data_IF_001683659426
#
_entry.id   IF_001683659426
#
_cell.length_a   1.000
_cell.length_b   1.000
_cell.length_c   1.000
_cell.angle_alpha   90.00
_cell.angle_beta   90.00
_cell.angle_gamma   90.00
#
_symmetry.space_group_name_H-M   'P 1'
#
loop_
_entity.id
_entity.type
_entity.pdbx_description
1 polymer ?
#
# COMPACT_ATOMS: atom_id res chain seq x y z
N UNK A 1 140.43 -39.94 -112.84
CA UNK A 1 141.20 -40.42 -111.45
C UNK A 1 140.14 -41.82 -111.06
N UNK A 2 140.45 -43.08 -111.21
CA UNK A 2 139.69 -44.03 -110.73
C UNK A 2 140.05 -43.92 -109.07
N UNK A 3 138.91 -43.71 -108.17
CA UNK A 3 138.73 -44.40 -107.00
C UNK A 3 139.51 -45.73 -106.33
N UNK A 4 140.07 -45.73 -105.26
CA UNK A 4 140.29 -47.24 -104.92
C UNK A 4 138.56 -47.57 -104.35
N UNK A 5 138.89 -48.84 -104.22
CA UNK A 5 137.75 -49.26 -103.33
C UNK A 5 137.79 -49.25 -101.78
N UNK A 6 138.89 -48.77 -101.62
CA UNK A 6 139.21 -48.52 -100.17
C UNK A 6 138.55 -47.28 -99.93
N UNK A 7 138.58 -46.52 -101.47
CA UNK A 7 138.18 -45.13 -100.97
C UNK A 7 136.94 -44.93 -100.65
N UNK A 8 135.60 -45.69 -101.14
CA UNK A 8 134.31 -45.85 -101.23
C UNK A 8 133.80 -46.53 -99.44
N UNK A 9 134.90 -47.46 -99.24
CA UNK A 9 134.04 -48.25 -97.99
C UNK A 9 134.34 -47.08 -96.58
N UNK A 10 135.92 -46.14 -96.44
CA UNK A 10 135.89 -45.06 -95.86
C UNK A 10 134.93 -43.97 -95.76
N UNK A 11 134.34 -43.76 -96.81
CA UNK A 11 133.14 -43.06 -97.02
C UNK A 11 131.66 -43.50 -97.00
N UNK A 12 131.83 -44.81 -97.15
CA UNK A 12 130.01 -45.35 -96.68
C UNK A 12 130.34 -45.87 -95.23
N UNK A 13 131.60 -45.50 -94.99
CA UNK A 13 131.58 -46.08 -93.15
C UNK A 13 131.31 -44.87 -92.37
N UNK A 14 131.86 -43.56 -93.11
CA UNK A 14 131.90 -42.02 -92.32
C UNK A 14 130.28 -41.88 -92.92
N UNK A 15 129.71 -41.99 -93.90
CA UNK A 15 127.90 -41.44 -94.23
C UNK A 15 127.26 -42.06 -93.05
N UNK A 16 127.76 -43.59 -92.90
CA UNK A 16 126.48 -44.24 -91.92
C UNK A 16 126.88 -43.45 -90.75
N UNK A 17 128.01 -43.31 -90.33
CA UNK A 17 128.46 -42.56 -88.25
C UNK A 17 128.06 -41.28 -88.85
N UNK A 18 128.16 -40.40 -89.95
CA UNK A 18 127.00 -39.38 -89.53
C UNK A 18 125.31 -39.40 -89.51
N UNK A 19 124.83 -40.33 -90.38
CA UNK A 19 123.55 -40.75 -90.48
C UNK A 19 123.10 -41.43 -88.74
N UNK A 20 124.11 -42.04 -88.03
CA UNK A 20 123.58 -42.30 -86.38
C UNK A 20 123.53 -40.78 -85.56
N UNK A 21 124.58 -39.73 -85.64
CA UNK A 21 124.91 -39.25 -85.06
C UNK A 21 123.08 -37.89 -85.36
N UNK A 22 123.29 -37.78 -86.25
CA UNK A 22 121.91 -36.84 -86.50
C UNK A 22 120.52 -37.44 -85.98
N UNK A 23 120.15 -38.86 -86.11
CA UNK A 23 119.19 -39.52 -85.28
C UNK A 23 119.18 -39.89 -84.00
N UNK A 24 119.85 -39.67 -83.43
CA UNK A 24 120.36 -39.53 -81.97
C UNK A 24 119.99 -38.22 -81.41
N UNK A 25 120.55 -37.15 -82.11
CA UNK A 25 120.23 -35.57 -82.12
C UNK A 25 118.71 -35.49 -81.75
N UNK A 26 117.70 -35.98 -83.01
CA UNK A 26 116.60 -35.85 -83.28
C UNK A 26 115.68 -36.28 -81.79
N UNK A 27 116.33 -37.57 -81.68
CA UNK A 27 115.49 -38.49 -80.36
C UNK A 27 115.64 -38.00 -79.28
N UNK A 28 116.71 -37.15 -78.61
CA UNK A 28 117.07 -36.43 -77.75
C UNK A 28 116.23 -34.91 -77.84
N UNK A 29 116.30 -34.50 -78.99
CA UNK A 29 115.36 -33.23 -78.75
C UNK A 29 113.43 -33.37 -78.54
N UNK A 30 113.41 -35.01 -78.84
CA UNK A 30 111.71 -35.09 -78.66
C UNK A 30 111.39 -35.48 -77.46
N UNK A 31 112.64 -36.19 -76.65
CA UNK A 31 112.34 -36.54 -75.48
C UNK A 31 112.42 -34.87 -74.35
N UNK A 32 113.21 -34.26 -74.60
CA UNK A 32 113.35 -32.94 -73.95
C UNK A 32 112.02 -32.48 -73.67
N UNK A 33 111.46 -31.69 -74.83
CA UNK A 33 110.07 -31.16 -75.41
C UNK A 33 109.05 -31.89 -74.80
N UNK A 34 108.87 -33.24 -74.75
CA UNK A 34 107.53 -33.89 -74.07
C UNK A 34 107.52 -34.08 -72.65
N UNK A 35 108.84 -34.10 -71.87
CA UNK A 35 108.80 -33.59 -70.70
C UNK A 35 108.35 -31.96 -70.11
N UNK A 36 108.98 -30.83 -71.10
CA UNK A 36 108.64 -29.83 -70.50
C UNK A 36 106.90 -29.32 -70.41
N UNK A 37 106.39 -30.33 -71.83
CA UNK A 37 105.17 -30.29 -71.53
C UNK A 37 103.77 -30.61 -70.67
N UNK A 38 104.62 -31.71 -70.03
CA UNK A 38 104.28 -32.50 -68.68
C UNK A 38 104.09 -31.26 -67.48
N UNK A 39 105.31 -31.04 -67.54
CA UNK A 39 105.44 -30.28 -66.41
C UNK A 39 104.84 -29.03 -66.49
N UNK A 40 104.58 -28.34 -67.32
CA UNK A 40 103.36 -27.13 -67.62
C UNK A 40 102.30 -28.06 -67.39
N UNK A 41 101.76 -28.74 -67.87
CA UNK A 41 100.17 -29.40 -67.51
C UNK A 41 99.88 -29.71 -66.29
N UNK A 42 101.04 -30.39 -65.64
CA UNK A 42 101.00 -30.31 -64.13
C UNK A 42 100.79 -29.04 -62.96
N UNK A 43 101.81 -28.06 -63.59
CA UNK A 43 101.50 -26.41 -62.57
C UNK A 43 100.24 -26.34 -63.19
N UNK A 44 99.59 -26.37 -64.57
CA UNK A 44 98.43 -25.44 -64.60
C UNK A 44 97.27 -26.27 -63.68
N UNK A 45 97.19 -27.80 -63.72
CA UNK A 45 96.31 -28.50 -62.72
C UNK A 45 96.25 -28.02 -61.28
N UNK A 46 97.66 -28.00 -60.81
CA UNK A 46 97.31 -27.40 -59.57
C UNK A 46 97.18 -26.19 -59.24
N UNK A 47 97.79 -25.12 -59.72
CA UNK A 47 96.94 -23.97 -59.59
C UNK A 47 95.24 -23.75 -59.95
N UNK A 48 94.86 -24.59 -60.87
CA UNK A 48 93.39 -24.93 -61.25
C UNK A 48 92.42 -25.46 -59.73
N UNK A 49 93.05 -26.19 -59.01
CA UNK A 49 92.85 -27.15 -58.02
C UNK A 49 93.16 -25.92 -56.75
N UNK A 50 94.32 -25.40 -56.69
CA UNK A 50 93.84 -24.62 -55.66
C UNK A 50 92.89 -23.06 -55.89
N UNK A 51 93.35 -22.84 -57.00
CA UNK A 51 91.55 -21.65 -57.28
C UNK A 51 90.36 -22.30 -56.98
N UNK A 52 89.74 -23.26 -57.72
CA UNK A 52 88.79 -24.03 -57.16
C UNK A 52 88.59 -24.04 -55.44
N UNK A 53 89.79 -24.14 -54.62
CA UNK A 53 89.63 -24.64 -53.54
C UNK A 53 89.44 -23.18 -52.44
N UNK A 54 89.83 -22.30 -52.68
CA UNK A 54 90.05 -20.98 -52.88
C UNK A 54 88.73 -20.29 -53.17
N UNK A 55 87.78 -20.52 -54.38
CA UNK A 55 86.78 -20.25 -54.95
C UNK A 55 85.00 -21.36 -53.81
N UNK A 56 85.43 -22.55 -53.33
CA UNK A 56 84.74 -23.09 -52.61
C UNK A 56 85.58 -22.55 -50.81
N UNK A 57 86.10 -22.07 -50.29
CA UNK A 57 86.30 -21.38 -49.31
C UNK A 57 85.69 -20.55 -49.52
N UNK A 58 85.78 -19.59 -50.29
CA UNK A 58 85.20 -18.37 -49.91
C UNK A 58 83.70 -18.08 -50.00
N UNK A 59 82.83 -19.37 -51.08
CA UNK A 59 81.39 -19.34 -51.03
C UNK A 59 81.25 -20.34 -49.34
N UNK A 60 81.98 -21.08 -48.97
CA UNK A 60 81.64 -21.30 -47.63
C UNK A 60 81.41 -19.96 -46.60
N UNK A 61 82.49 -19.41 -46.72
CA UNK A 61 82.66 -18.25 -45.92
C UNK A 61 81.21 -16.92 -45.74
N UNK A 62 81.20 -16.88 -46.83
CA UNK A 62 79.62 -16.21 -47.53
C UNK A 62 78.63 -17.17 -46.76
N UNK A 63 78.69 -18.02 -47.06
CA UNK A 63 77.18 -18.96 -46.77
C UNK A 63 77.48 -19.04 -44.98
N UNK A 64 78.14 -19.33 -44.46
CA UNK A 64 78.59 -19.69 -42.90
C UNK A 64 78.18 -17.99 -42.08
N UNK A 65 78.13 -16.96 -42.98
CA UNK A 65 78.22 -15.29 -42.49
C UNK A 65 76.48 -15.46 -42.91
N UNK A 66 75.82 -15.60 -44.36
CA UNK A 66 74.64 -15.90 -44.44
C UNK A 66 73.68 -16.66 -42.98
N UNK A 67 74.04 -17.68 -42.63
CA UNK A 67 73.35 -18.40 -42.01
C UNK A 67 73.38 -17.83 -40.41
N UNK A 68 74.90 -16.91 -40.05
CA UNK A 68 74.78 -16.35 -39.09
C UNK A 68 73.89 -15.30 -38.82
N UNK A 69 73.80 -14.58 -40.01
CA UNK A 69 72.70 -13.16 -40.05
C UNK A 69 71.40 -13.96 -40.23
N UNK A 70 71.15 -14.96 -40.84
CA UNK A 70 69.41 -15.44 -40.63
C UNK A 70 69.40 -15.96 -39.20
N UNK A 71 70.11 -16.62 -38.32
CA UNK A 71 69.50 -16.72 -36.50
C UNK A 71 69.92 -15.72 -36.40
N UNK A 72 70.93 -14.23 -35.96
CA UNK A 72 70.07 -13.22 -35.34
C UNK A 72 68.97 -12.78 -36.34
N UNK A 73 68.97 -13.04 -37.08
CA UNK A 73 67.30 -12.13 -37.59
C UNK A 73 66.10 -13.56 -36.94
N UNK A 74 66.12 -14.30 -36.91
CA UNK A 74 65.09 -15.49 -36.16
C UNK A 74 65.42 -15.05 -34.57
N UNK A 75 66.40 -14.82 -33.79
CA UNK A 75 66.48 -14.31 -32.91
C UNK A 75 66.05 -13.17 -32.64
N UNK A 76 66.08 -12.36 -33.49
CA UNK A 76 65.39 -10.82 -32.93
C UNK A 76 64.29 -10.51 -33.49
N UNK A 77 63.35 -11.75 -34.46
CA UNK A 77 62.08 -12.01 -34.47
C UNK A 77 61.39 -12.81 -33.38
N UNK A 78 61.91 -13.75 -32.82
CA UNK A 78 61.57 -14.47 -31.65
C UNK A 78 61.17 -13.57 -30.76
N UNK A 79 62.71 -12.75 -30.31
CA UNK A 79 62.33 -11.57 -29.20
C UNK A 79 61.42 -10.56 -29.24
N UNK A 80 61.05 -10.35 -30.62
CA UNK A 80 59.81 -9.51 -30.88
C UNK A 80 58.44 -10.16 -30.54
N UNK A 81 58.20 -11.40 -31.24
CA UNK A 81 57.04 -12.16 -30.80
C UNK A 81 57.29 -12.19 -29.45
N UNK A 82 57.55 -12.79 -28.49
CA UNK A 82 57.76 -12.81 -27.34
C UNK A 82 57.71 -11.36 -26.33
N UNK A 83 58.18 -10.31 -26.65
CA UNK A 83 57.17 -8.58 -26.21
C UNK A 83 56.24 -8.64 -26.54
N UNK A 84 55.93 -8.80 -27.70
CA UNK A 84 54.43 -8.52 -28.01
C UNK A 84 53.49 -9.76 -27.62
N UNK A 85 54.00 -10.76 -27.31
CA UNK A 85 52.91 -11.88 -26.56
C UNK A 85 52.76 -11.04 -25.25
N UNK A 86 54.01 -10.81 -24.28
CA UNK A 86 53.91 -10.01 -23.52
C UNK A 86 52.72 -9.04 -22.79
N UNK A 87 53.16 -7.76 -24.29
CA UNK A 87 52.19 -6.48 -24.32
C UNK A 87 51.02 -6.85 -23.99
N UNK A 88 50.07 -7.86 -24.92
CA UNK A 88 49.02 -8.49 -25.25
C UNK A 88 48.83 -8.84 -23.93
N UNK A 89 49.48 -9.95 -23.62
CA UNK A 89 49.04 -10.44 -22.03
C UNK A 89 48.58 -9.23 -21.00
N UNK A 90 49.26 -8.24 -20.90
CA UNK A 90 49.30 -7.43 -20.17
C UNK A 90 48.35 -6.13 -20.35
N UNK A 91 47.62 -6.10 -21.65
CA UNK A 91 47.04 -5.12 -22.09
C UNK A 91 45.57 -6.06 -21.48
N UNK A 92 45.67 -7.28 -21.99
CA UNK A 92 44.34 -8.24 -21.45
C UNK A 92 43.65 -8.70 -20.34
N UNK A 93 45.17 -8.07 -19.57
CA UNK A 93 44.96 -8.25 -17.72
C UNK A 93 44.24 -6.90 -17.60
N UNK A 94 44.92 -6.06 -17.84
CA UNK A 94 44.42 -4.38 -17.44
C UNK A 94 43.18 -4.11 -18.03
N UNK A 95 43.11 -4.78 -18.94
CA UNK A 95 41.17 -4.59 -19.91
C UNK A 95 40.52 -6.14 -19.02
N UNK A 96 40.56 -6.70 -18.10
CA UNK A 96 40.00 -8.02 -17.50
C UNK A 96 39.48 -6.79 -16.45
N UNK A 97 41.02 -5.93 -15.75
CA UNK A 97 40.78 -5.55 -14.38
C UNK A 97 40.49 -4.47 -14.11
N UNK A 98 40.12 -3.13 -15.77
CA UNK A 98 38.97 -2.72 -15.73
C UNK A 98 37.94 -2.61 -15.83
N UNK A 99 37.29 -3.85 -16.41
CA UNK A 99 36.56 -4.19 -16.64
C UNK A 99 36.11 -5.03 -15.35
N UNK A 100 36.43 -5.65 -14.49
CA UNK A 100 35.91 -6.34 -13.22
C UNK A 100 35.74 -4.75 -12.46
N UNK A 101 36.45 -3.63 -12.47
CA UNK A 101 36.05 -2.46 -11.48
C UNK A 101 35.30 -1.81 -12.02
N UNK A 102 34.60 -1.59 -13.13
CA UNK A 102 32.87 -1.08 -13.78
C UNK A 102 32.23 -2.03 -13.65
N UNK A 103 32.44 -3.47 -13.56
CA UNK A 103 31.20 -4.19 -12.92
C UNK A 103 31.12 -4.51 -11.21
N UNK A 104 31.57 -3.59 -10.60
CA UNK A 104 31.72 -3.86 -9.10
C UNK A 104 31.03 -2.15 -8.68
N UNK A 105 31.28 -1.09 -9.66
CA UNK A 105 30.68 0.04 -9.63
C UNK A 105 29.13 -0.12 -9.76
N UNK A 106 29.29 -0.83 -11.02
CA UNK A 106 28.08 -1.09 -11.75
C UNK A 106 26.96 -1.73 -10.72
N UNK A 107 27.62 -2.17 -10.01
CA UNK A 107 27.11 -3.39 -8.96
C UNK A 107 26.84 -2.92 -7.42
N UNK A 108 27.18 -1.97 -7.08
CA UNK A 108 27.54 -0.83 -5.76
C UNK A 108 26.04 -0.08 -5.91
N UNK A 109 26.39 0.73 -7.38
CA UNK A 109 25.35 1.52 -7.57
C UNK A 109 24.32 0.94 -6.93
N UNK A 110 23.92 -0.18 -7.79
CA UNK A 110 22.35 -0.85 -8.25
C UNK A 110 22.25 -1.42 -6.50
N UNK A 111 22.86 -1.90 -5.68
CA UNK A 111 23.01 -1.85 -4.63
C UNK A 111 22.46 -0.72 -3.46
N UNK A 112 22.85 0.07 -3.72
CA UNK A 112 22.61 1.93 -3.43
C UNK A 112 21.31 2.37 -3.92
N UNK A 113 21.08 1.89 -4.71
CA UNK A 113 19.55 2.03 -5.66
C UNK A 113 18.64 1.12 -4.85
N UNK A 114 18.84 -0.23 -4.67
CA UNK A 114 17.95 -0.56 -3.74
C UNK A 114 17.76 -0.47 -2.46
N UNK A 115 18.68 -0.25 -1.96
CA UNK A 115 18.60 0.67 -0.37
C UNK A 115 17.97 2.06 -0.20
N UNK A 116 17.83 2.86 -1.05
CA UNK A 116 17.35 3.90 -1.44
C UNK A 116 15.77 3.64 -1.66
N UNK A 117 15.57 3.18 -2.10
CA UNK A 117 14.28 2.44 -2.80
C UNK A 117 13.47 1.77 -1.56
N UNK A 118 14.14 0.74 -0.93
CA UNK A 118 13.91 -0.09 0.41
C UNK A 118 13.55 1.10 1.50
N UNK A 119 14.52 1.95 1.44
CA UNK A 119 14.50 2.96 2.61
C UNK A 119 13.11 4.07 2.51
N UNK A 120 12.89 4.48 1.36
CA UNK A 120 11.63 5.17 0.79
C UNK A 120 10.12 4.48 0.93
N UNK A 121 10.15 3.28 0.17
CA UNK A 121 8.88 2.49 0.63
C UNK A 121 8.99 2.21 2.04
N UNK A 122 10.06 1.82 2.99
CA UNK A 122 9.67 2.13 4.59
C UNK A 122 9.18 2.48 4.73
N UNK A 123 9.99 4.14 4.74
CA UNK A 123 9.11 5.87 5.22
C UNK A 123 7.75 5.63 5.08
N UNK A 124 7.64 5.48 3.61
CA UNK A 124 6.10 5.81 2.85
C UNK A 124 5.33 4.49 3.70
N UNK A 125 5.40 3.72 3.81
CA UNK A 125 4.61 2.77 5.05
C UNK A 125 4.72 3.00 6.01
N UNK A 126 5.68 3.43 7.03
CA UNK A 126 5.62 4.25 8.55
C UNK A 126 4.43 4.96 8.43
N UNK A 127 4.66 6.12 7.54
CA UNK A 127 3.53 7.56 7.10
C UNK A 127 2.14 7.05 7.41
N UNK A 128 2.50 6.04 6.67
CA UNK A 128 0.97 5.30 6.07
C UNK A 128 0.05 4.64 7.04
N UNK A 129 0.81 4.02 7.71
CA UNK A 129 0.50 3.56 8.93
C UNK A 129 0.44 4.32 10.20
N UNK A 130 0.78 5.43 10.27
CA UNK A 130 0.64 6.69 11.49
C UNK A 130 -0.54 7.29 10.73
N UNK A 131 -1.02 7.79 10.03
CA UNK A 131 -1.85 8.26 8.67
C UNK A 131 -3.08 7.64 8.97
N UNK A 132 -3.09 6.00 9.03
CA UNK A 132 -3.99 5.28 9.13
C UNK A 132 -4.54 5.03 11.02
N UNK A 133 -3.30 5.30 11.80
CA UNK A 133 -3.69 4.53 12.85
C UNK A 133 -4.49 6.22 13.44
N UNK A 134 -3.85 7.52 13.38
CA UNK A 134 -4.71 8.66 13.87
C UNK A 134 -6.42 8.87 13.07
N UNK A 135 -6.60 8.10 11.84
CA UNK A 135 -7.87 7.74 11.14
C UNK A 135 -8.57 7.34 12.35
N UNK A 136 -7.95 6.09 12.99
CA UNK A 136 -8.94 4.97 13.16
C UNK A 136 -9.63 5.83 15.15
N UNK A 137 -8.10 6.34 15.36
CA UNK A 137 -8.34 7.09 16.63
C UNK A 137 -9.11 8.22 16.96
N UNK A 138 -9.44 9.12 15.94
CA UNK A 138 -10.10 10.27 15.53
C UNK A 138 -11.61 9.56 15.47
N UNK A 139 -11.96 8.24 14.91
CA UNK A 139 -13.33 7.36 15.07
C UNK A 139 -13.23 7.04 16.11
N UNK A 140 -12.73 6.18 16.44
CA UNK A 140 -13.06 5.96 18.26
C UNK A 140 -13.56 6.71 18.86
N UNK A 141 -13.07 8.51 19.49
CA UNK A 141 -13.48 9.47 20.06
C UNK A 141 -14.76 10.07 19.26
N UNK A 142 -14.95 10.01 17.87
CA UNK A 142 -16.69 10.15 17.31
C UNK A 142 -17.38 9.56 17.50
N UNK A 143 -17.09 8.23 17.93
CA UNK A 143 -18.00 7.06 18.22
C UNK A 143 -18.38 7.25 19.38
N UNK A 144 -17.32 7.48 20.76
CA UNK A 144 -17.80 7.68 21.94
C UNK A 144 -18.49 8.91 22.19
N UNK A 145 -18.44 10.12 21.48
CA UNK A 145 -19.32 11.18 21.67
C UNK A 145 -20.52 11.38 21.09
N UNK A 146 -20.29 9.99 20.03
CA UNK A 146 -22.18 9.72 19.55
C UNK A 146 -22.66 8.75 20.67
N UNK A 147 -22.14 7.76 21.35
CA UNK A 147 -22.91 6.96 22.15
C UNK A 147 -23.30 7.46 23.30
N UNK A 148 -22.49 8.83 24.10
CA UNK A 148 -22.87 10.09 24.77
C UNK A 148 -24.25 10.42 23.95
N UNK A 149 -24.34 11.05 23.18
CA UNK A 149 -25.07 11.56 22.51
C UNK A 149 -26.48 10.43 22.21
N UNK A 150 -26.26 9.30 21.58
CA UNK A 150 -27.79 8.57 22.28
C UNK A 150 -27.72 8.32 23.24
N UNK A 151 -27.17 7.81 24.54
CA UNK A 151 -28.16 7.53 25.53
C UNK A 151 -28.65 8.95 26.13
N UNK A 152 -27.99 10.37 25.87
CA UNK A 152 -29.21 11.34 25.90
C UNK A 152 -30.70 11.24 24.73
N UNK A 153 -30.17 10.84 24.25
CA UNK A 153 -31.48 10.60 22.83
C UNK A 153 -32.42 9.33 23.41
N UNK A 154 -32.02 8.56 24.09
CA UNK A 154 -32.96 7.17 24.72
C UNK A 154 -33.70 8.00 25.76
N UNK A 155 -32.75 8.54 26.68
CA UNK A 155 -33.05 9.18 27.84
C UNK A 155 -34.32 10.50 27.25
N UNK A 156 -34.46 10.92 26.19
CA UNK A 156 -35.17 11.83 25.73
C UNK A 156 -36.81 11.12 25.67
N UNK A 157 -36.62 9.91 24.91
CA UNK A 157 -37.83 8.86 24.43
C UNK A 157 -38.32 8.58 25.45
N UNK A 158 -37.55 7.77 26.32
CA UNK A 158 -38.60 7.75 27.84
C UNK A 158 -39.06 8.26 28.61
N UNK A 159 -38.14 9.81 28.46
CA UNK A 159 -39.09 10.96 29.48
C UNK A 159 -40.35 11.71 28.58
N UNK A 160 -40.50 11.58 27.37
CA UNK A 160 -41.90 11.80 26.54
C UNK A 160 -42.89 10.27 26.66
N UNK A 161 -42.25 9.42 26.49
CA UNK A 161 -43.18 8.51 26.94
C UNK A 161 -43.84 8.64 28.35
N UNK A 162 -42.51 8.51 29.19
CA UNK A 162 -43.22 8.59 30.90
C UNK A 162 -44.54 10.04 30.82
N UNK A 163 -44.04 11.34 29.97
CA UNK A 163 -45.05 12.20 30.32
C UNK A 163 -45.91 11.78 29.26
N UNK A 164 -46.03 11.23 28.10
CA UNK A 164 -47.45 10.90 27.44
C UNK A 164 -48.23 9.95 28.50
N UNK A 165 -47.99 9.23 28.76
CA UNK A 165 -48.41 7.76 30.20
C UNK A 165 -48.97 8.96 31.43
N UNK A 166 -48.37 9.80 31.73
CA UNK A 166 -48.48 10.66 32.84
C UNK A 166 -49.92 11.47 32.84
N UNK A 167 -49.87 12.47 30.98
CA UNK A 167 -50.75 12.65 30.42
C UNK A 167 -52.00 11.54 30.53
N UNK A 168 -52.06 10.64 30.08
CA UNK A 168 -52.97 9.62 29.92
C UNK A 168 -53.86 9.09 31.10
N UNK A 169 -52.72 9.01 32.46
CA UNK A 169 -53.41 8.98 33.43
C UNK A 169 -54.17 9.58 34.12
N UNK A 170 -53.95 11.20 33.70
CA UNK A 170 -54.79 12.12 34.43
C UNK A 170 -56.61 11.86 33.52
N UNK A 171 -56.15 11.68 32.01
CA UNK A 171 -57.64 11.26 31.05
C UNK A 171 -58.16 10.35 31.97
N UNK A 172 -57.63 9.23 32.05
CA UNK A 172 -57.96 8.08 32.82
C UNK A 172 -59.12 8.26 34.46
N UNK A 173 -58.31 9.28 34.62
CA UNK A 173 -59.36 9.25 36.12
C UNK A 173 -59.95 9.78 36.09
N UNK A 174 -59.66 10.69 35.10
CA UNK A 174 -60.96 11.59 34.30
C UNK A 174 -62.45 11.21 34.31
N UNK A 175 -62.09 10.03 33.41
CA UNK A 175 -62.72 9.40 32.73
C UNK A 175 -63.82 7.80 33.85
N UNK A 176 -63.27 7.95 34.77
CA UNK A 176 -63.68 7.15 36.14
C UNK A 176 -64.76 8.73 36.40
N UNK A 177 -63.95 9.28 36.99
CA UNK A 177 -64.49 10.30 37.75
C UNK A 177 -66.04 10.72 36.59
N UNK A 178 -66.07 11.08 35.65
CA UNK A 178 -67.06 11.05 34.61
C UNK A 178 -68.29 10.38 35.13
N UNK A 179 -67.96 8.50 34.87
CA UNK A 179 -68.72 7.62 34.95
C UNK A 179 -69.55 7.45 36.05
N UNK A 180 -68.86 7.85 37.48
CA UNK A 180 -69.51 7.88 38.71
C UNK A 180 -70.11 9.02 38.79
N UNK A 181 -69.69 10.77 38.27
CA UNK A 181 -71.32 11.25 38.18
C UNK A 181 -72.35 11.03 37.76
N UNK A 182 -72.24 10.40 36.91
CA UNK A 182 -72.91 9.60 35.68
C UNK A 182 -74.06 9.05 36.34
N UNK A 183 -73.32 7.88 37.07
CA UNK A 183 -74.52 7.17 37.77
C UNK A 183 -75.23 7.99 39.03
N UNK A 184 -74.67 9.09 39.81
CA UNK A 184 -75.04 9.74 40.41
C UNK A 184 -76.61 10.28 39.90
N UNK A 185 -76.14 11.03 38.86
CA UNK A 185 -77.28 12.11 37.73
C UNK A 185 -78.08 11.12 37.89
N UNK A 186 -78.14 9.80 36.83
CA UNK A 186 -79.44 8.64 36.67
C UNK A 186 -80.09 8.58 37.89
N UNK A 187 -79.19 8.58 39.61
CA UNK A 187 -79.80 7.81 40.39
C UNK A 187 -80.52 8.93 41.42
N UNK A 188 -80.43 10.42 40.51
CA UNK A 188 -81.22 11.72 40.57
C UNK A 188 -82.62 11.85 40.32
N UNK A 189 -82.34 11.20 38.87
CA UNK A 189 -83.30 11.40 37.42
C UNK A 189 -84.39 10.30 37.63
N UNK A 190 -84.16 9.38 38.31
CA UNK A 190 -85.62 8.16 38.11
C UNK A 190 -86.05 8.45 39.30
N UNK A 191 -87.54 8.51 38.94
CA UNK A 191 -88.18 8.45 40.09
C UNK A 191 -89.03 7.14 40.12
N UNK A 192 -88.46 6.34 39.76
CA UNK A 192 -88.63 4.80 39.66
C UNK A 192 -87.91 4.40 40.79
N UNK A 193 -88.73 3.83 42.03
CA UNK A 193 -88.40 3.24 43.18
C UNK A 193 -87.16 2.35 43.32
N UNK A 194 -86.63 2.15 42.55
CA UNK A 194 -85.19 1.83 43.10
C UNK A 194 -84.45 3.02 42.77
N UNK A 195 -84.81 3.72 43.85
CA UNK A 195 -83.75 4.64 44.79
C UNK A 195 -82.43 4.29 45.20
N UNK A 196 -81.57 4.13 44.19
CA UNK A 196 -80.22 4.00 45.09
C UNK A 196 -80.22 5.03 46.47
N UNK A 197 -79.76 3.48 47.00
CA UNK A 197 -80.67 3.92 48.70
C UNK A 197 -79.04 5.15 49.34
N UNK A 198 -79.45 6.28 49.78
CA UNK A 198 -79.24 7.14 50.28
C UNK A 198 -77.64 6.76 50.69
N UNK A 199 -77.29 5.91 51.18
CA UNK A 199 -75.76 5.03 51.31
C UNK A 199 -75.18 4.74 50.17
N UNK A 200 -76.10 4.27 49.05
CA UNK A 200 -75.00 4.03 47.62
C UNK A 200 -75.00 5.49 46.97
N UNK A 201 -75.85 6.63 47.24
CA UNK A 201 -75.48 8.14 46.39
C UNK A 201 -74.06 8.50 47.60
N UNK A 202 -74.05 8.22 49.01
CA UNK A 202 -72.75 8.56 49.24
C UNK A 202 -71.58 7.67 49.02
N UNK A 203 -71.92 6.11 48.74
CA UNK A 203 -70.49 5.69 48.64
C UNK A 203 -70.14 6.05 47.04
N UNK A 204 -70.68 6.56 46.46
CA UNK A 204 -70.73 7.39 45.14
C UNK A 204 -70.16 8.60 45.09
N UNK A 205 -70.36 9.42 45.41
CA UNK A 205 -70.06 10.69 46.05
C UNK A 205 -68.42 10.38 46.91
N UNK A 206 -68.18 9.46 47.54
CA UNK A 206 -67.21 9.47 48.54
C UNK A 206 -66.35 8.71 47.25
N UNK A 207 -66.28 8.28 46.20
CA UNK A 207 -65.54 7.63 44.86
C UNK A 207 -65.35 8.39 44.39
N UNK A 208 -66.20 9.69 43.93
CA UNK A 208 -65.73 11.00 43.27
C UNK A 208 -65.01 11.68 44.23
N UNK A 209 -65.01 11.88 45.39
CA UNK A 209 -64.48 12.50 46.01
C UNK A 209 -62.99 12.33 46.48
N UNK A 210 -62.60 10.63 46.28
CA UNK A 210 -60.97 10.42 46.68
C UNK A 210 -60.71 10.02 44.96
N UNK A 211 -61.41 10.38 44.02
CA UNK A 211 -61.05 10.17 42.49
C UNK A 211 -60.57 11.57 42.25
N UNK A 212 -61.29 12.84 42.46
CA UNK A 212 -60.29 13.79 42.80
C UNK A 212 -59.04 14.31 43.46
N UNK A 213 -59.00 13.81 44.18
CA UNK A 213 -58.10 13.69 44.86
C UNK A 213 -57.13 12.89 44.48
N UNK A 214 -56.88 11.61 43.55
CA UNK A 214 -56.45 11.46 42.61
C UNK A 214 -55.68 11.90 41.20
N UNK A 215 -57.08 12.96 40.70
CA UNK A 215 -56.63 13.54 39.73
C UNK A 215 -55.74 14.73 40.07
N UNK A 216 -55.90 15.47 40.77
CA UNK A 216 -55.26 16.46 41.70
C UNK A 216 -53.56 16.30 41.42
N UNK A 217 -53.35 14.89 42.09
CA UNK A 217 -51.79 14.27 41.96
C UNK A 217 -51.11 13.62 40.74
N UNK A 218 -52.02 13.69 40.17
CA UNK A 218 -51.42 13.23 38.59
C UNK A 218 -51.55 14.31 37.56
N UNK A 219 -52.01 15.90 38.13
CA UNK A 219 -52.24 16.69 37.37
C UNK A 219 -51.00 16.94 37.90
N UNK A 220 -50.90 17.37 38.91
CA UNK A 220 -49.31 17.84 39.87
C UNK A 220 -48.21 17.23 38.99
N UNK A 221 -48.13 16.03 38.51
CA UNK A 221 -46.96 15.28 38.41
C UNK A 221 -46.72 15.43 36.66
N UNK A 222 -48.33 16.14 36.08
CA UNK A 222 -47.80 16.72 34.97
C UNK A 222 -47.28 17.94 34.95
N UNK A 223 -46.88 18.71 35.99
CA UNK A 223 -46.69 19.86 36.40
C UNK A 223 -45.43 20.28 36.76
N UNK A 224 -45.02 19.14 37.59
CA UNK A 224 -43.46 18.91 37.91
C UNK A 224 -43.10 18.24 37.26
N UNK A 225 -43.21 17.33 35.64
CA UNK A 225 -42.68 16.54 34.98
C UNK A 225 -41.06 17.59 34.11
N UNK A 226 -39.85 17.48 35.58
CA UNK A 226 -38.77 17.91 34.82
C UNK A 226 -37.58 16.93 34.25
N UNK A 227 -36.98 17.62 33.31
CA UNK A 227 -35.71 16.63 32.75
C UNK A 227 -35.73 16.80 31.27
N UNK A 228 -37.12 16.75 30.51
CA UNK A 228 -36.68 17.21 29.14
C UNK A 228 -36.78 18.19 28.77
N UNK A 229 -36.19 18.78 27.69
CA UNK A 229 -35.25 20.04 27.54
C UNK A 229 -36.31 20.71 26.13
N UNK A 230 -36.90 19.96 25.65
CA UNK A 230 -37.90 20.24 24.63
C UNK A 230 -39.38 20.41 25.65
N UNK A 231 -39.39 20.26 26.46
CA UNK A 231 -40.28 21.44 27.00
C UNK A 231 -40.25 22.81 27.25
N UNK A 232 -40.50 23.56 26.11
CA UNK A 232 -41.15 25.01 26.48
C UNK A 232 -42.64 24.46 27.43
N UNK A 233 -42.66 24.15 28.20
CA UNK A 233 -43.32 24.00 29.33
C UNK A 233 -44.45 25.16 29.44
N UNK A 234 -45.16 26.19 28.40
CA UNK A 234 -46.40 27.00 28.30
C UNK A 234 -47.40 26.08 28.25
N UNK A 235 -47.66 25.37 27.33
CA UNK A 235 -49.35 25.78 27.32
C UNK A 235 -49.74 24.21 27.92
N UNK A 236 -49.33 23.09 27.94
CA UNK A 236 -50.07 22.17 29.02
C UNK A 236 -50.12 22.44 30.76
N UNK A 237 -48.74 23.10 31.18
CA UNK A 237 -48.46 23.55 32.72
C UNK A 237 -49.64 24.75 32.81
N UNK A 238 -50.13 25.63 31.40
CA UNK A 238 -51.14 26.53 32.11
C UNK A 238 -52.30 25.56 31.80
N UNK A 239 -52.39 24.53 31.03
CA UNK A 239 -53.63 23.50 31.43
C UNK A 239 -54.04 22.91 32.58
N UNK A 240 -52.54 22.45 33.18
CA UNK A 240 -52.55 21.99 34.35
C UNK A 240 -53.00 22.94 35.86
N UNK A 241 -53.00 24.03 35.23
CA UNK A 241 -52.92 25.44 36.25
C UNK A 241 -54.51 25.29 36.47
N UNK A 242 -55.16 25.70 35.24
CA UNK A 242 -56.49 25.49 35.14
C UNK A 242 -57.26 24.42 35.73
N UNK A 243 -57.08 23.63 35.37
CA UNK A 243 -57.45 21.79 36.18
C UNK A 243 -56.94 21.90 37.26
N UNK A 244 -55.98 22.65 38.11
CA UNK A 244 -56.12 22.36 40.15
C UNK A 244 -56.90 23.25 40.39
N UNK A 245 -57.59 24.26 39.63
CA UNK A 245 -58.05 25.46 39.89
C UNK A 245 -59.50 25.25 40.16
N UNK A 246 -59.58 24.82 38.90
CA UNK A 246 -61.11 24.07 38.80
C UNK A 246 -61.68 22.56 39.40
N UNK A 247 -60.31 21.98 40.22
CA UNK A 247 -60.70 20.42 40.97
C UNK A 247 -61.25 21.29 42.29
N UNK A 248 -60.45 22.95 42.65
CA UNK A 248 -61.43 23.70 44.12
C UNK A 248 -62.77 23.68 43.98
N UNK A 249 -62.96 24.71 42.49
CA UNK A 249 -64.43 25.04 42.53
C UNK A 249 -65.38 23.84 42.21
N UNK A 250 -64.92 22.46 41.70
CA UNK A 250 -65.86 21.25 41.80
C UNK A 250 -66.06 20.55 43.27
N UNK A 251 -64.86 20.78 44.34
CA UNK A 251 -64.64 20.50 45.35
C UNK A 251 -65.93 21.31 46.07
N UNK A 252 -65.98 22.66 46.45
CA UNK A 252 -66.17 23.44 46.86
C UNK A 252 -68.04 22.87 46.38
N UNK A 253 -68.32 22.64 45.02
CA UNK A 253 -69.44 22.47 44.57
C UNK A 253 -70.18 21.34 45.13
N UNK A 254 -69.33 20.19 44.78
CA UNK A 254 -69.67 18.68 45.53
C UNK A 254 -69.73 18.57 47.10
N UNK A 255 -69.34 19.92 47.93
CA UNK A 255 -69.34 19.69 49.36
C UNK A 255 -70.80 20.41 49.78
N UNK A 256 -70.95 21.41 48.95
CA UNK A 256 -72.27 22.10 48.91
C UNK A 256 -73.57 20.72 48.33
N UNK A 257 -73.45 20.08 47.54
CA UNK A 257 -74.11 19.12 47.00
C UNK A 257 -74.60 17.98 48.32
N UNK A 258 -73.55 17.45 48.97
CA UNK A 258 -73.50 16.93 50.66
C UNK A 258 -74.23 17.18 51.45
N UNK A 259 -74.09 18.77 51.82
CA UNK A 259 -74.95 19.66 52.69
C UNK A 259 -76.07 19.44 52.55
N UNK A 260 -76.79 19.26 51.12
CA UNK A 260 -78.36 19.16 50.42
C UNK A 260 -78.81 18.12 50.36
N UNK A 261 -78.09 17.18 51.01
CA UNK A 261 -78.73 16.00 50.89
C UNK A 261 -80.18 15.27 51.24
N UNK A 262 -80.45 15.94 52.42
CA UNK A 262 -81.61 15.89 53.24
C UNK A 262 -82.65 17.06 52.70
N UNK A 263 -82.71 17.67 51.53
CA UNK A 263 -83.85 18.24 51.14
C UNK A 263 -83.51 18.40 49.41
N UNK A 264 -84.69 17.52 49.08
CA UNK A 264 -84.31 16.79 47.66
C UNK A 264 -84.40 18.29 46.72
N UNK A 265 -85.21 18.62 46.54
CA UNK A 265 -85.36 19.95 45.92
C UNK A 265 -83.92 21.04 45.97
N UNK A 266 -83.40 21.16 47.08
CA UNK A 266 -81.68 21.77 47.22
C UNK A 266 -81.20 21.07 46.72
N UNK A 267 -81.00 19.64 46.74
CA UNK A 267 -79.78 18.65 46.40
C UNK A 267 -79.85 18.81 45.07
N UNK A 268 -81.03 18.45 44.20
CA UNK A 268 -81.23 18.67 43.00
C UNK A 268 -80.44 19.50 41.98
N UNK A 269 -80.65 20.98 42.66
CA UNK A 269 -80.03 22.05 42.23
C UNK A 269 -78.48 22.14 42.60
N UNK A 270 -78.39 22.05 43.76
CA UNK A 270 -76.73 21.76 44.16
C UNK A 270 -75.85 20.56 43.08
N UNK A 271 -76.45 19.42 43.18
CA UNK A 271 -76.27 18.88 41.63
C UNK A 271 -75.83 18.89 40.27
N UNK A 272 -77.13 20.01 39.59
CA UNK A 272 -76.72 21.03 38.07
C UNK A 272 -75.37 21.26 38.87
N UNK A 273 -75.44 22.61 39.52
CA UNK A 273 -74.34 23.55 39.86
C UNK A 273 -73.26 22.76 39.77
N UNK A 274 -72.87 21.49 40.38
CA UNK A 274 -72.02 20.85 40.60
C UNK A 274 -71.07 19.75 39.14
N UNK A 275 -72.34 19.21 38.26
CA UNK A 275 -72.39 18.94 36.90
C UNK A 275 -71.85 20.43 36.16
N UNK A 276 -72.37 21.31 36.15
CA UNK A 276 -71.90 22.58 34.98
C UNK A 276 -70.12 22.88 35.88
N UNK A 277 -69.90 22.77 37.10
CA UNK A 277 -68.21 22.78 37.49
C UNK A 277 -67.26 21.65 36.72
N UNK A 278 -67.96 20.38 36.61
CA UNK A 278 -67.55 19.22 36.21
C UNK A 278 -67.12 19.75 35.02
N UNK A 279 -68.61 20.26 34.22
CA UNK A 279 -68.24 19.91 32.45
C UNK A 279 -66.67 21.26 32.42
N UNK A 280 -67.20 22.21 33.25
CA UNK A 280 -65.82 23.17 32.88
C UNK A 280 -64.28 22.42 32.91
N UNK A 281 -64.24 21.35 34.12
CA UNK A 281 -63.24 20.54 34.66
C UNK A 281 -62.82 19.61 33.75
N UNK A 282 -64.18 19.14 32.52
CA UNK A 282 -64.06 18.06 31.70
C UNK A 282 -63.00 18.66 30.52
N UNK A 283 -63.70 20.65 30.11
CA UNK A 283 -63.10 21.21 28.83
C UNK A 283 -61.48 21.40 29.47
N UNK A 284 -61.09 21.63 30.27
CA UNK A 284 -59.86 21.70 31.02
C UNK A 284 -59.15 20.53 30.89
N UNK A 285 -59.34 19.13 30.81
CA UNK A 285 -58.97 18.29 31.14
C UNK A 285 -58.22 17.78 29.34
N UNK A 286 -59.69 18.09 28.54
CA UNK A 286 -59.64 17.44 27.05
C UNK A 286 -58.51 18.59 27.06
N UNK A 287 -58.44 19.62 27.27
CA UNK A 287 -57.03 20.74 26.34
C UNK A 287 -55.52 20.14 27.02
N UNK A 288 -55.44 19.05 27.46
CA UNK A 288 -54.39 18.08 27.87
C UNK A 288 -53.87 17.50 26.89
N UNK A 289 -52.53 17.79 25.96
CA UNK A 289 -52.21 17.40 24.95
C UNK A 289 -51.08 16.12 25.60
N UNK A 290 -50.64 15.00 24.51
CA UNK A 290 -49.45 14.34 24.14
C UNK A 290 -48.24 14.98 23.93
N UNK A 291 -47.41 14.61 23.72
CA UNK A 291 -46.58 15.43 22.93
C UNK A 291 -45.95 14.51 21.98
N UNK A 292 -45.76 14.68 20.89
CA UNK A 292 -45.29 13.88 19.69
C UNK A 292 -43.87 13.52 19.54
N UNK A 293 -43.91 11.75 19.57
CA UNK A 293 -42.75 10.93 20.04
C UNK A 293 -42.32 11.35 18.85
N UNK A 294 -40.81 11.48 18.84
CA UNK A 294 -39.84 12.60 18.38
C UNK A 294 -39.16 11.02 17.79
N UNK A 295 -38.82 9.90 18.55
CA UNK A 295 -37.76 8.82 18.17
C UNK A 295 -36.42 9.38 17.96
N UNK A 296 -35.84 9.86 19.28
CA UNK A 296 -34.73 10.84 19.10
C UNK A 296 -33.38 9.50 19.09
N UNK A 297 -33.66 8.84 19.48
CA UNK A 297 -32.83 7.60 19.84
C UNK A 297 -32.95 6.39 17.78
N UNK A 298 -33.87 6.80 17.15
CA UNK A 298 -33.56 6.05 15.79
C UNK A 298 -32.83 7.02 14.92
N UNK A 299 -33.39 8.93 15.13
CA UNK A 299 -32.40 9.79 14.36
C UNK A 299 -31.08 9.43 14.86
N UNK A 300 -30.74 9.10 15.65
CA UNK A 300 -29.23 9.02 16.61
C UNK A 300 -28.59 7.96 15.95
N UNK A 301 -29.00 6.80 15.70
CA UNK A 301 -28.80 5.45 15.14
C UNK A 301 -28.37 5.90 13.73
N UNK A 302 -29.26 6.12 13.02
CA UNK A 302 -29.08 6.24 11.67
C UNK A 302 -28.18 7.66 11.42
N UNK A 303 -28.09 8.66 12.02
CA UNK A 303 -26.43 8.97 12.08
C UNK A 303 -25.25 8.81 12.09
N UNK A 304 -24.78 7.96 13.56
CA UNK A 304 -23.87 6.45 13.58
C UNK A 304 -23.90 5.54 12.31
N UNK A 305 -24.67 5.29 11.91
CA UNK A 305 -25.13 4.25 10.59
C UNK A 305 -24.19 5.00 8.99
N UNK A 306 -24.81 6.20 9.04
CA UNK A 306 -24.05 7.19 8.02
C UNK A 306 -22.12 7.50 8.32
N UNK A 307 -21.83 7.36 9.45
CA UNK A 307 -20.71 7.66 9.75
C UNK A 307 -19.72 6.75 9.41
N UNK A 308 -20.41 5.29 9.92
CA UNK A 308 -19.40 4.19 9.69
C UNK A 308 -19.57 3.96 8.32
N UNK A 309 -20.84 3.62 7.59
CA UNK A 309 -20.43 3.79 6.23
C UNK A 309 -19.61 4.73 5.42
N UNK A 310 -19.46 5.65 5.88
CA UNK A 310 -18.66 6.75 5.42
C UNK A 310 -17.10 6.27 5.17
N UNK A 311 -17.00 6.01 6.78
CA UNK A 311 -15.85 5.82 7.12
C UNK A 311 -15.52 3.95 6.37
N UNK A 312 -16.14 3.29 6.01
CA UNK A 312 -16.44 1.97 5.02
C UNK A 312 -15.69 1.92 4.13
N UNK A 313 -16.37 3.37 3.41
CA UNK A 313 -16.41 3.65 1.96
C UNK A 313 -14.49 3.95 1.74
N UNK A 314 -14.31 5.03 3.14
CA UNK A 314 -13.11 4.87 2.58
C UNK A 314 -12.14 4.26 2.60
N UNK A 315 -12.07 2.89 3.33
CA UNK A 315 -11.10 2.27 4.11
C UNK A 315 -11.27 0.97 2.73
N UNK A 316 -12.48 0.77 1.52
CA UNK A 316 -12.45 0.11 0.43
C UNK A 316 -11.70 1.26 -0.87
N UNK A 317 -11.78 2.35 -0.35
CA UNK A 317 -11.24 2.92 -1.20
C UNK A 317 -9.33 3.20 -1.36
N UNK A 318 -8.80 3.31 0.12
CA UNK A 318 -7.83 2.67 0.51
C UNK A 318 -7.22 1.45 0.09
N UNK A 319 -7.58 0.55 0.20
CA UNK A 319 -7.72 -1.17 -0.04
C UNK A 319 -7.25 -1.48 -1.93
N UNK A 320 -8.53 -0.64 -2.75
CA UNK A 320 -8.22 -0.87 -3.82
C UNK A 320 -7.18 0.51 -4.34
N UNK A 321 -6.95 1.25 -3.79
CA UNK A 321 -5.21 2.32 -4.06
C UNK A 321 -3.83 1.44 -4.29
N UNK A 322 -4.16 0.45 -2.74
CA UNK A 322 -3.06 -0.65 -2.65
C UNK A 322 -3.37 -1.82 -4.23
N UNK A 323 -3.83 -2.37 -4.32
CA UNK A 323 -4.07 -2.69 -5.46
C UNK A 323 -3.42 -2.85 -6.54
N UNK A 324 -3.36 -1.64 -6.93
CA UNK A 324 -3.17 -0.96 -8.02
C UNK A 324 -1.72 -0.12 -8.13
N UNK A 325 -1.10 -0.97 -7.32
CA UNK A 325 0.68 -0.07 -6.59
C UNK A 325 1.70 -1.67 -6.43
N UNK A 326 0.71 -3.32 -6.43
CA UNK A 326 1.18 -4.44 -6.48
C UNK A 326 1.26 -4.62 -7.91
#
# INVERSE_FOLDING_TARGET
MSWSRSDWDFFEDLFRCLKQIWVKRIQDDHVNNMKELREEQRIALADKKKSNNSELENKRNELQLEEEQFRSNIQNMEHSMRMQAKEEQRSDIENHELRKREIIEKHQETISNLNRSMSEAEKSMREQKFIHQTKCEEIDLKMKLKQGDLAKAVRNDILEEKYNSTVQHVKHIWALISKAVTVVHKSLSNDDKQTISTRNREILVTLVKNKMDNLEEASEKVSNFKGYDGMKGGANTNVVKQILNKIVDVRNSLNTFLSTFSELDKSITAFKAFKDRMNMLNYAVSKLRNIKLKKHADIEIRNMELILYEWKKDCESAQNSKSLLN
#
